data_IF_983155169629
#
_entry.id   IF_983155169629
#
_cell.length_a   1.000
_cell.length_b   1.000
_cell.length_c   1.000
_cell.angle_alpha   90.00
_cell.angle_beta   90.00
_cell.angle_gamma   90.00
#
_symmetry.space_group_name_H-M   'P 1'
#
loop_
_entity.id
_entity.type
_entity.pdbx_description
1 polymer ?
#
# COMPACT_ATOMS: atom_id res chain seq x y z
N UNK A 1 -13.03 22.14 27.05
CA UNK A 1 -13.43 22.44 26.06
C UNK A 1 -13.57 21.25 25.16
N UNK A 2 -14.77 20.86 24.71
CA UNK A 2 -15.28 19.71 24.96
C UNK A 2 -14.78 18.44 23.77
N UNK A 3 -14.38 17.42 24.10
CA UNK A 3 -14.47 16.24 23.16
C UNK A 3 -15.27 15.63 22.51
N UNK A 4 -16.25 16.10 22.60
CA UNK A 4 -17.68 15.63 22.01
C UNK A 4 -17.89 15.58 20.88
N UNK A 5 -17.03 16.91 20.06
CA UNK A 5 -16.94 17.33 18.38
C UNK A 5 -15.74 16.39 17.45
N UNK A 6 -15.21 15.65 17.80
CA UNK A 6 -14.46 15.15 17.04
C UNK A 6 -14.56 13.78 16.56
N UNK A 7 -15.69 13.28 17.29
CA UNK A 7 -16.25 11.93 16.61
C UNK A 7 -17.33 12.26 15.57
N UNK A 8 -17.77 13.23 15.64
CA UNK A 8 -18.56 13.39 14.11
C UNK A 8 -18.06 13.47 12.89
N UNK A 9 -17.01 14.25 12.67
CA UNK A 9 -16.53 14.07 11.63
C UNK A 9 -15.66 12.84 11.04
N UNK A 10 -15.54 11.86 11.38
CA UNK A 10 -14.98 10.91 11.03
C UNK A 10 -16.70 9.90 11.03
N UNK A 11 -17.76 10.27 11.10
CA UNK A 11 -19.12 9.03 10.83
C UNK A 11 -19.56 9.84 9.81
N UNK A 12 -19.26 10.85 9.44
CA UNK A 12 -19.90 11.27 7.86
C UNK A 12 -18.86 11.37 6.93
N UNK A 13 -17.86 10.33 7.13
CA UNK A 13 -16.99 9.68 5.53
C UNK A 13 -17.47 8.25 5.49
N UNK A 14 -18.13 7.46 5.99
CA UNK A 14 -18.56 6.00 6.11
C UNK A 14 -20.26 6.08 5.84
N UNK A 15 -20.95 6.81 5.58
CA UNK A 15 -22.30 7.13 5.53
C UNK A 15 -23.22 7.52 4.09
N UNK A 16 -22.50 7.73 3.15
CA UNK A 16 -23.34 8.06 2.51
C UNK A 16 -23.15 7.67 0.63
N UNK A 17 -23.23 6.49 1.23
CA UNK A 17 -23.48 5.36 -0.10
C UNK A 17 -24.55 4.55 -0.17
N UNK A 18 -25.00 4.59 0.19
CA UNK A 18 -26.61 4.09 0.63
C UNK A 18 -27.33 5.18 0.23
N UNK A 19 -27.73 5.87 -1.48
CA UNK A 19 -28.63 6.97 -1.59
C UNK A 19 -28.97 6.76 -3.26
N UNK A 20 -29.84 5.57 -3.26
CA UNK A 20 -30.72 5.63 -4.81
C UNK A 20 -30.36 5.93 -6.01
N UNK A 21 -30.49 4.93 -6.53
CA UNK A 21 -30.61 4.96 -8.17
C UNK A 21 -31.63 6.73 -8.75
N UNK A 22 -30.66 7.27 -9.38
CA UNK A 22 -31.73 7.83 -10.67
C UNK A 22 -30.30 8.27 -11.87
N UNK A 23 -31.04 7.16 -13.28
CA UNK A 23 -30.78 6.96 -14.17
C UNK A 23 -31.25 8.52 -15.14
N UNK A 24 -29.66 9.29 -14.92
CA UNK A 24 -29.50 9.86 -16.58
C UNK A 24 -28.90 9.87 -16.83
N UNK A 25 -28.49 8.93 -18.29
CA UNK A 25 -27.49 8.93 -18.52
C UNK A 25 -27.23 10.11 -19.86
N UNK A 26 -26.42 10.95 -18.79
CA UNK A 26 -25.65 12.44 -19.30
C UNK A 26 -24.45 11.87 -19.27
N UNK A 27 -23.72 11.48 -20.91
CA UNK A 27 -22.33 11.41 -21.18
C UNK A 27 -21.63 12.61 -20.24
N UNK A 28 -21.08 12.97 -19.39
CA UNK A 28 -20.07 13.70 -18.56
C UNK A 28 -18.86 13.09 -19.66
N UNK A 29 -18.18 14.81 -19.92
CA UNK A 29 -16.69 14.67 -20.68
C UNK A 29 -15.78 13.77 -19.46
N UNK A 30 -15.20 13.02 -19.99
CA UNK A 30 -13.98 11.94 -18.82
C UNK A 30 -13.39 13.49 -17.78
N UNK A 31 -13.95 13.73 -16.51
CA UNK A 31 -12.82 14.57 -15.49
C UNK A 31 -10.99 13.98 -15.84
N UNK A 32 -11.02 15.49 -16.16
CA UNK A 32 -9.16 15.41 -16.01
C UNK A 32 -8.88 14.03 -15.54
N UNK A 33 -8.92 13.78 -13.91
CA UNK A 33 -8.58 12.38 -13.49
C UNK A 33 -8.53 11.15 -14.04
N UNK A 34 -9.39 10.88 -15.20
CA UNK A 34 -9.95 9.48 -15.87
C UNK A 34 -8.69 10.10 -17.27
N UNK A 35 -8.19 10.82 -17.53
CA UNK A 35 -7.10 10.83 -18.35
C UNK A 35 -5.97 10.54 -18.47
N UNK A 36 -5.71 10.11 -16.88
CA UNK A 36 -4.41 9.42 -16.70
C UNK A 36 -4.53 8.03 -16.43
N UNK A 37 -5.97 7.49 -16.43
CA UNK A 37 -5.97 5.82 -16.25
C UNK A 37 -6.29 5.24 -17.56
N UNK A 38 -5.21 4.69 -18.14
CA UNK A 38 -5.47 4.14 -19.25
C UNK A 38 -5.84 2.82 -19.24
N UNK A 39 -6.11 1.59 -19.55
CA UNK A 39 -6.81 0.62 -18.57
C UNK A 39 -5.26 -0.46 -19.14
N UNK A 40 -5.26 -1.37 -18.56
CA UNK A 40 -4.44 -2.21 -18.63
C UNK A 40 -4.00 -2.57 -20.26
N UNK A 41 -2.72 -2.34 -21.02
CA UNK A 41 -2.50 -2.85 -22.17
C UNK A 41 -2.58 -4.57 -21.63
N UNK A 42 -3.22 -5.55 -22.63
CA UNK A 42 -3.04 -6.71 -22.49
C UNK A 42 -3.30 -7.58 -21.11
N UNK A 43 -4.26 -6.64 -20.12
CA UNK A 43 -4.28 -7.26 -18.78
C UNK A 43 -4.91 -8.80 -18.84
N UNK A 44 -4.17 -9.35 -17.47
CA UNK A 44 -4.54 -10.96 -17.90
C UNK A 44 -4.93 -10.50 -15.72
N UNK A 45 -5.90 -11.06 -15.63
CA UNK A 45 -6.57 -10.88 -14.05
C UNK A 45 -5.60 -11.65 -13.13
N UNK A 46 -5.56 -11.30 -12.01
CA UNK A 46 -4.38 -12.25 -11.11
C UNK A 46 -5.50 -13.51 -10.58
N UNK A 47 -4.73 -14.88 -10.69
CA UNK A 47 -5.16 -15.60 -10.81
C UNK A 47 -5.21 -16.04 -8.81
N UNK A 48 -5.91 -16.96 -8.29
CA UNK A 48 -5.95 -17.33 -6.43
C UNK A 48 -4.36 -18.22 -7.03
N UNK A 49 -3.79 -18.54 -7.53
CA UNK A 49 -2.61 -18.88 -7.24
C UNK A 49 -1.68 -17.95 -7.36
N UNK A 50 -1.47 -17.09 -8.35
CA UNK A 50 -0.47 -15.51 -8.13
C UNK A 50 -1.23 -14.92 -7.12
N UNK A 51 -1.65 -15.10 -6.88
CA UNK A 51 -2.41 -13.92 -5.85
C UNK A 51 -1.60 -14.53 -4.44
N UNK A 52 -1.83 -15.96 -3.74
CA UNK A 52 -1.11 -16.53 -3.01
C UNK A 52 0.41 -16.28 -3.01
N UNK A 53 1.01 -16.62 -4.67
CA UNK A 53 2.64 -16.13 -5.06
C UNK A 53 2.75 -14.42 -4.67
N UNK A 54 1.87 -13.62 -5.06
CA UNK A 54 1.86 -11.97 -4.29
C UNK A 54 2.27 -11.99 -2.92
N UNK A 55 1.32 -12.84 -2.50
CA UNK A 55 1.16 -12.45 -0.64
C UNK A 55 2.37 -12.94 0.34
N UNK A 56 3.00 -14.28 -0.78
CA UNK A 56 4.01 -15.05 -0.07
C UNK A 56 5.47 -13.95 -0.48
N UNK A 57 5.30 -13.34 -1.60
CA UNK A 57 6.79 -12.72 -2.21
C UNK A 57 6.55 -11.42 -1.61
N UNK A 58 5.80 -10.91 -1.77
CA UNK A 58 5.51 -9.08 -0.92
C UNK A 58 5.68 -9.53 0.53
N UNK A 59 5.57 -10.58 1.26
CA UNK A 59 5.32 -11.09 3.21
C UNK A 59 6.56 -11.44 3.25
N UNK A 60 7.41 -12.49 2.95
CA UNK A 60 8.68 -13.18 2.78
C UNK A 60 9.48 -13.35 1.67
N UNK A 61 9.22 -12.62 0.73
CA UNK A 61 10.04 -12.61 -0.69
C UNK A 61 11.41 -11.92 -0.35
N UNK A 62 12.57 -11.69 -0.98
CA UNK A 62 14.21 -10.84 -0.76
C UNK A 62 14.10 -9.51 -0.19
N UNK A 63 12.64 -9.06 -1.13
CA UNK A 63 12.88 -7.15 -0.94
C UNK A 63 11.97 -7.17 0.76
N UNK A 64 11.32 -7.69 1.53
CA UNK A 64 10.53 -8.01 2.17
C UNK A 64 11.65 -7.92 3.29
N UNK A 65 12.12 -9.08 3.00
CA UNK A 65 13.16 -9.96 4.30
C UNK A 65 14.51 -9.21 4.39
N UNK A 66 15.23 -9.07 3.14
CA UNK A 66 16.78 -8.19 3.36
C UNK A 66 16.94 -6.90 2.87
N UNK A 67 15.70 -6.54 2.37
CA UNK A 67 15.91 -4.68 2.23
C UNK A 67 14.70 -3.72 3.38
N UNK A 68 13.65 -4.16 2.66
CA UNK A 68 12.54 -3.28 3.49
C UNK A 68 12.59 -3.63 5.06
N UNK A 69 12.76 -5.18 5.34
CA UNK A 69 13.13 -5.24 6.71
C UNK A 69 13.96 -4.55 7.78
N UNK A 70 15.29 -5.03 7.61
CA UNK A 70 16.25 -4.52 8.46
C UNK A 70 16.64 -3.17 8.02
N UNK A 71 16.05 -2.42 6.73
CA UNK A 71 15.97 -0.66 6.47
C UNK A 71 15.24 -0.36 7.74
N UNK A 72 13.68 -0.74 7.77
CA UNK A 72 12.72 -0.23 8.58
C UNK A 72 13.75 -0.53 9.82
N UNK A 73 13.54 -1.80 10.93
CA UNK A 73 13.87 -2.03 11.99
C UNK A 73 15.33 -1.48 12.70
N UNK A 74 16.51 -0.60 11.41
CA UNK A 74 17.66 -0.41 11.74
C UNK A 74 17.18 1.16 11.87
N UNK A 75 16.62 1.45 10.99
CA UNK A 75 15.76 3.28 11.11
C UNK A 75 15.20 3.10 12.66
N UNK A 76 14.63 2.30 13.00
CA UNK A 76 13.81 2.53 14.28
C UNK A 76 14.45 1.95 15.52
N UNK A 77 15.77 1.46 15.43
CA UNK A 77 16.65 1.36 15.88
C UNK A 77 17.77 2.41 16.58
N UNK A 78 18.26 3.12 15.68
CA UNK A 78 19.10 3.99 15.32
C UNK A 78 18.33 5.47 15.91
N UNK A 79 16.82 5.43 16.03
CA UNK A 79 15.85 6.37 16.80
C UNK A 79 15.26 5.85 18.41
N UNK A 80 15.31 4.88 18.23
CA UNK A 80 15.26 4.16 19.45
C UNK A 80 13.50 4.66 19.85
N UNK A 81 12.66 4.12 18.47
CA UNK A 81 11.44 3.68 18.23
C UNK A 81 10.65 2.78 18.47
N UNK A 82 9.59 1.71 19.21
CA UNK A 82 9.34 2.39 20.65
C UNK A 82 10.94 2.51 20.88
N UNK A 83 10.91 3.44 22.56
CA UNK A 83 11.86 3.12 23.21
C UNK A 83 11.82 1.91 24.24
N UNK A 84 10.66 1.30 24.55
CA UNK A 84 10.94 0.40 25.34
C UNK A 84 11.79 -0.98 24.45
N UNK A 85 11.75 -0.82 23.47
CA UNK A 85 12.36 -2.18 22.74
C UNK A 85 14.38 -1.82 23.00
N UNK A 86 14.31 -1.00 23.21
CA UNK A 86 15.70 -0.59 23.51
C UNK A 86 16.40 -0.01 22.26
N UNK A 87 18.09 0.44 22.04
CA UNK A 87 18.38 0.22 20.80
C UNK A 87 19.53 -0.60 20.46
N UNK A 88 19.23 -1.65 21.16
CA UNK A 88 20.03 -2.92 20.64
C UNK A 88 19.60 -3.89 19.85
N UNK A 89 20.70 -4.81 19.36
CA UNK A 89 20.66 -6.10 18.87
C UNK A 89 18.77 -6.71 19.09
N UNK A 90 18.93 -7.12 20.33
CA UNK A 90 17.51 -7.75 20.76
C UNK A 90 16.23 -6.51 20.54
N UNK A 91 16.39 -4.89 20.61
CA UNK A 91 15.27 -4.34 20.28
C UNK A 91 15.20 -4.20 18.59
N UNK A 92 16.64 -4.15 18.13
CA UNK A 92 16.31 -4.57 16.25
C UNK A 92 15.58 -5.62 15.57
N UNK A 93 15.42 -7.14 16.94
CA UNK A 93 15.36 -8.19 16.45
C UNK A 93 13.45 -8.00 17.04
N UNK A 94 13.04 -7.20 18.23
CA UNK A 94 11.30 -7.09 18.06
C UNK A 94 10.75 -6.04 17.05
N UNK A 95 11.41 -5.04 16.27
CA UNK A 95 11.43 -4.51 15.23
C UNK A 95 10.90 -4.92 13.96
N UNK A 96 12.48 -5.67 13.55
CA UNK A 96 11.89 -6.48 11.95
C UNK A 96 10.78 -7.37 12.67
N UNK A 97 10.24 -7.87 13.83
CA UNK A 97 9.19 -9.47 13.99
C UNK A 97 8.12 -8.34 14.05
N UNK A 98 7.96 -7.43 14.41
CA UNK A 98 7.10 -6.53 14.67
C UNK A 98 6.42 -5.87 13.43
N UNK A 99 7.41 -5.65 12.58
CA UNK A 99 7.05 -5.18 11.01
C UNK A 99 6.67 -6.08 10.29
N UNK A 100 7.17 -7.52 10.65
CA UNK A 100 6.49 -8.90 9.79
C UNK A 100 5.35 -9.19 10.06
N UNK A 101 5.18 -8.95 11.48
CA UNK A 101 3.30 -9.58 11.67
C UNK A 101 2.55 -8.30 10.66
N UNK A 102 3.13 -7.38 10.59
CA UNK A 102 2.27 -6.18 10.15
C UNK A 102 2.19 -6.27 8.56
N UNK A 103 2.85 -6.98 8.10
CA UNK A 103 3.23 -6.78 6.58
C UNK A 103 2.32 -8.27 6.26
N UNK A 104 2.76 -9.11 6.93
CA UNK A 104 1.96 -10.44 6.90
C UNK A 104 0.16 -10.21 7.37
N UNK A 105 -0.03 -9.62 7.76
CA UNK A 105 -1.14 -9.01 8.44
C UNK A 105 -2.07 -8.53 7.54
N UNK A 106 -1.50 -7.33 7.19
CA UNK A 106 -2.00 -6.38 5.75
C UNK A 106 -1.77 -7.15 4.79
N UNK A 107 -0.61 -7.72 4.10
CA UNK A 107 -1.15 -8.58 3.10
C UNK A 107 -1.83 -9.45 2.68
N UNK A 108 -2.26 -10.38 3.72
CA UNK A 108 -3.27 -11.34 3.96
C UNK A 108 -4.64 -10.46 3.78
N UNK A 109 -5.26 -9.71 4.11
CA UNK A 109 -6.04 -9.12 4.55
C UNK A 109 -6.25 -8.06 2.69
N UNK A 110 -5.06 -7.76 2.18
CA UNK A 110 -5.32 -7.23 1.05
C UNK A 110 -5.67 -8.17 -0.11
N UNK A 111 -4.53 -9.34 0.30
CA UNK A 111 -5.03 -10.45 -0.78
C UNK A 111 -6.59 -10.93 -0.60
N UNK A 112 -6.76 -11.19 0.88
CA UNK A 112 -8.43 -11.41 1.19
C UNK A 112 -9.45 -10.95 0.73
N UNK A 113 -9.63 -9.83 0.73
CA UNK A 113 -10.64 -8.73 0.05
C UNK A 113 -10.16 -8.29 -1.33
N UNK A 114 -9.24 -7.91 -1.59
CA UNK A 114 -9.04 -8.06 -3.25
C UNK A 114 -9.54 -9.27 -3.87
N UNK A 115 -9.74 -10.74 -3.75
CA UNK A 115 -10.46 -11.83 -3.63
C UNK A 115 -11.25 -11.75 -4.27
N UNK A 116 -12.01 -11.29 -2.96
CA UNK A 116 -14.00 -10.61 -3.30
C UNK A 116 -13.78 -10.01 -3.69
N UNK A 117 -13.75 -8.74 -4.47
CA UNK A 117 -13.84 -7.34 -4.93
C UNK A 117 -13.35 -7.61 -6.23
N UNK A 118 -12.24 -8.88 -6.47
CA UNK A 118 -11.70 -8.69 -8.13
C UNK A 118 -10.75 -7.56 -8.00
N UNK A 119 -9.81 -6.87 -6.94
CA UNK A 119 -8.64 -6.49 -7.08
C UNK A 119 -7.14 -7.27 -7.34
N UNK A 120 -6.38 -6.42 -7.91
CA UNK A 120 -5.24 -6.62 -8.32
C UNK A 120 -4.45 -6.03 -7.30
N UNK A 121 -3.96 -6.84 -6.65
CA UNK A 121 -2.33 -6.36 -5.25
C UNK A 121 -1.06 -5.83 -6.14
N UNK A 122 -0.77 -6.36 -7.57
CA UNK A 122 0.15 -6.21 -8.29
C UNK A 122 0.57 -4.64 -8.76
N UNK A 123 1.52 -4.29 -8.60
CA UNK A 123 2.07 -2.52 -8.96
C UNK A 123 2.07 -3.00 -9.99
N UNK A 124 1.61 -2.14 -11.35
CA UNK A 124 1.61 -1.92 -13.04
C UNK A 124 2.17 -0.73 -13.10
N UNK A 125 3.37 -0.57 -14.11
CA UNK A 125 4.40 0.18 -14.65
C UNK A 125 3.37 1.26 -14.96
N UNK A 126 4.04 2.67 -14.92
CA UNK A 126 3.07 3.53 -15.70
C UNK A 126 2.59 3.39 -16.70
N UNK A 127 1.45 3.56 -17.39
CA UNK A 127 1.18 3.48 -19.35
C UNK A 127 1.54 4.96 -19.75
N UNK A 128 1.91 5.74 -19.26
CA UNK A 128 2.56 6.72 -19.94
C UNK A 128 4.41 6.95 -19.92
N UNK A 129 4.45 7.01 -20.82
CA UNK A 129 6.18 7.59 -21.04
C UNK A 129 6.51 8.99 -20.08
N UNK A 130 8.13 9.16 -19.72
CA UNK A 130 8.56 10.40 -19.03
C UNK A 130 8.55 10.38 -18.13
N UNK A 131 9.64 10.44 -17.56
CA UNK A 131 9.86 10.95 -16.00
C UNK A 131 8.86 11.26 -15.07
N UNK A 132 8.67 12.69 -15.38
CA UNK A 132 7.00 13.21 -14.64
C UNK A 132 5.79 12.79 -14.66
N UNK A 133 5.57 11.97 -15.66
CA UNK A 133 4.18 11.05 -15.71
C UNK A 133 4.65 9.99 -14.79
N UNK A 134 5.35 9.36 -14.99
CA UNK A 134 6.12 8.44 -13.86
C UNK A 134 6.19 8.34 -12.87
N UNK A 135 6.70 9.88 -11.91
CA UNK A 135 6.47 9.85 -11.02
C UNK A 135 5.59 10.62 -10.34
N UNK A 136 4.01 11.54 -11.00
CA UNK A 136 2.58 11.00 -10.63
C UNK A 136 2.38 9.91 -10.26
N UNK A 137 2.14 8.84 -11.42
CA UNK A 137 1.92 7.52 -11.19
C UNK A 137 2.22 7.29 -10.33
N UNK A 138 3.53 7.27 -9.67
CA UNK A 138 3.49 6.25 -8.34
C UNK A 138 3.06 6.90 -7.23
N UNK A 139 2.63 8.12 -7.30
CA UNK A 139 2.11 8.67 -6.44
C UNK A 139 0.67 8.27 -6.38
N UNK A 140 0.17 7.92 -7.67
CA UNK A 140 -1.58 7.94 -7.54
C UNK A 140 -1.81 6.40 -7.35
N UNK A 141 -0.67 5.01 -7.89
CA UNK A 141 -0.92 3.75 -7.98
C UNK A 141 -0.91 3.36 -6.39
N UNK A 142 -0.58 3.76 -4.96
CA UNK A 142 -1.37 3.09 -4.13
C UNK A 142 -2.65 2.75 -3.86
N UNK A 143 -3.46 4.28 -4.51
CA UNK A 143 -4.59 4.20 -4.21
C UNK A 143 -6.07 3.62 -4.96
N UNK A 144 -4.84 3.18 -6.66
CA UNK A 144 -6.00 2.40 -7.73
C UNK A 144 -5.38 1.18 -7.97
N UNK A 145 -6.32 0.26 -7.99
CA UNK A 145 -6.14 -0.85 -8.13
C UNK A 145 -6.98 -2.02 -9.84
N UNK A 146 -6.30 -2.54 -10.55
CA UNK A 146 -7.11 -2.87 -11.68
C UNK A 146 -7.92 -3.49 -11.30
N UNK A 147 -8.90 -3.94 -11.61
CA UNK A 147 -10.49 -5.20 -11.31
C UNK A 147 -10.18 -5.75 -12.61
N UNK A 148 -11.06 -6.95 -12.25
CA UNK A 148 -11.25 -8.31 -13.14
C UNK A 148 -11.25 -8.09 -14.94
N UNK A 149 -11.80 -6.61 -15.34
CA UNK A 149 -12.27 -6.12 -16.39
C UNK A 149 -10.40 -5.39 -17.00
N UNK A 150 -9.99 -5.19 -16.24
CA UNK A 150 -8.42 -4.55 -16.66
C UNK A 150 -8.62 -2.69 -16.31
N UNK A 151 -9.62 -2.23 -15.66
CA UNK A 151 -10.40 -1.19 -15.77
C UNK A 151 -9.47 -0.73 -14.18
N UNK A 152 -9.34 0.67 -14.05
CA UNK A 152 -8.62 1.22 -12.44
C UNK A 152 -9.78 1.21 -12.16
N UNK A 153 -9.86 0.95 -10.69
CA UNK A 153 -10.95 1.38 -9.42
C UNK A 153 -10.50 1.70 -8.21
N UNK A 154 -10.90 2.42 -6.98
CA UNK A 154 -10.26 2.57 -5.84
C UNK A 154 -9.64 1.61 -5.24
N UNK A 155 -8.30 0.97 -4.64
CA UNK A 155 -8.13 0.08 -4.45
C UNK A 155 -8.46 -0.27 -2.61
N UNK A 156 -9.71 -0.69 -2.65
CA UNK A 156 -10.79 -1.16 -1.36
C UNK A 156 -10.01 -1.65 -0.72
N UNK A 157 -8.81 -3.02 -1.05
CA UNK A 157 -8.34 -3.50 -0.66
C UNK A 157 -7.14 -3.78 -0.01
N UNK A 158 -6.54 -2.62 -0.60
CA UNK A 158 -5.48 -2.09 -0.37
C UNK A 158 -5.73 -1.22 1.31
N UNK A 159 -6.94 -0.37 0.88
CA UNK A 159 -7.37 0.36 2.41
C UNK A 159 -7.32 -0.46 3.25
N UNK A 160 -8.04 -2.12 3.32
CA UNK A 160 -8.75 -2.61 4.32
C UNK A 160 -6.94 -3.32 4.90
N UNK A 161 -6.18 -3.58 4.19
CA UNK A 161 -4.71 -4.16 4.36
C UNK A 161 -4.24 -2.98 5.23
N UNK A 162 -3.66 -1.98 4.48
CA UNK A 162 -3.66 -1.00 5.59
C UNK A 162 -4.10 -0.26 7.25
N UNK A 163 -5.58 0.06 6.65
CA UNK A 163 -6.09 0.28 7.64
C UNK A 163 -6.22 -1.14 8.99
N UNK A 164 -6.62 -1.69 8.27
CA UNK A 164 -7.32 -2.96 8.89
C UNK A 164 -6.01 -3.81 9.71
N UNK A 165 -4.88 -4.06 9.32
CA UNK A 165 -3.38 -4.00 10.16
C UNK A 165 -3.15 -3.57 11.00
N UNK A 166 -3.06 -1.92 10.61
CA UNK A 166 -2.55 -0.92 11.76
C UNK A 166 -3.70 -0.78 13.22
N UNK A 167 -4.73 -1.06 12.84
CA UNK A 167 -5.56 -1.02 14.46
C UNK A 167 -5.60 -2.27 14.80
N UNK A 168 -5.63 -3.65 14.25
CA UNK A 168 -5.42 -4.75 14.77
C UNK A 168 -4.27 -4.87 15.44
N UNK A 169 -2.65 -4.41 14.46
CA UNK A 169 -1.42 -4.44 15.53
C UNK A 169 -1.53 -3.66 17.13
N UNK A 170 -2.29 -2.86 17.28
CA UNK A 170 -2.30 -2.17 18.34
C UNK A 170 -2.71 -3.46 19.38
N UNK A 171 -2.96 -4.63 19.57
CA UNK A 171 -3.12 -5.31 20.54
C UNK A 171 -2.35 -6.19 20.55
N UNK A 172 -0.92 -6.06 19.61
CA UNK A 172 -0.51 -7.20 20.05
C UNK A 172 1.41 -5.92 20.36
N UNK A 173 1.58 -4.67 19.77
CA UNK A 173 2.27 -3.67 19.89
C UNK A 173 2.53 -3.27 21.35
N UNK A 174 3.60 -2.00 21.63
CA UNK A 174 4.04 -1.70 23.08
C UNK A 174 2.86 -0.61 23.48
N UNK A 175 2.94 -0.38 24.67
CA UNK A 175 1.59 0.42 24.80
C UNK A 175 1.59 1.74 24.30
N UNK A 176 2.99 2.34 24.18
CA UNK A 176 3.19 3.32 23.56
C UNK A 176 3.19 3.93 22.25
N UNK A 177 2.88 2.92 21.51
CA UNK A 177 2.57 2.69 20.25
C UNK A 177 0.96 2.30 19.35
N UNK A 178 0.67 1.87 20.49
CA UNK A 178 -1.26 1.00 20.41
C UNK A 178 -2.06 1.81 20.47
N UNK A 179 -1.91 3.27 20.58
CA UNK A 179 -3.06 3.98 20.45
C UNK A 179 -3.74 3.92 18.88
N UNK A 180 -5.36 4.53 18.78
CA UNK A 180 -5.83 4.67 17.85
C UNK A 180 -4.84 6.05 16.65
N UNK A 181 -4.49 7.30 17.03
CA UNK A 181 -3.29 7.96 16.74
C UNK A 181 -2.29 7.62 16.55
N UNK A 182 -1.37 6.43 16.30
CA UNK A 182 -0.17 5.64 16.12
C UNK A 182 -0.67 5.33 14.87
N UNK A 183 -1.99 3.94 15.25
CA UNK A 183 -2.51 3.36 14.41
C UNK A 183 -2.77 4.31 12.80
N UNK A 184 -2.83 5.82 12.69
CA UNK A 184 -3.61 6.87 11.75
C UNK A 184 -2.53 7.10 11.20
N UNK A 185 -1.03 7.09 11.84
CA UNK A 185 0.01 8.14 11.42
C UNK A 185 1.07 6.62 10.84
N UNK A 186 0.92 5.28 11.53
CA UNK A 186 1.57 4.21 11.12
C UNK A 186 0.16 4.22 9.26
N UNK A 187 -0.35 4.16 9.02
CA UNK A 187 -1.48 4.55 7.93
C UNK A 187 -0.71 5.01 7.26
N UNK A 188 -0.69 6.59 7.16
CA UNK A 188 -0.30 7.21 6.59
C UNK A 188 1.31 7.12 6.21
N UNK A 189 2.07 6.72 6.93
CA UNK A 189 3.86 6.38 6.57
C UNK A 189 3.91 4.78 5.88
N UNK A 190 2.30 4.04 5.89
CA UNK A 190 2.39 2.65 5.30
C UNK A 190 2.09 3.45 3.75
N UNK A 191 1.27 4.24 3.34
CA UNK A 191 0.76 4.48 1.88
C UNK A 191 2.54 5.38 1.29
N UNK A 192 2.84 6.18 2.37
CA UNK A 192 4.27 6.42 1.56
C UNK A 192 5.40 5.56 1.37
N UNK A 193 5.04 4.13 2.39
CA UNK A 193 6.35 3.41 1.80
C UNK A 193 5.97 2.60 0.67
N UNK A 194 4.46 2.51 0.77
CA UNK A 194 4.05 1.72 -0.93
C UNK A 194 4.48 2.67 -2.05
N UNK A 195 4.53 4.07 -1.87
CA UNK A 195 5.26 4.92 -2.88
C UNK A 195 6.40 4.89 -3.04
N UNK A 196 7.09 4.66 -1.83
CA UNK A 196 8.71 4.50 -2.15
C UNK A 196 8.52 2.99 -2.90
N UNK A 197 8.44 1.93 -2.46
CA UNK A 197 8.20 0.89 -3.07
C UNK A 197 8.14 0.60 -4.60
N UNK A 198 7.05 1.25 -4.95
CA UNK A 198 6.31 1.66 -6.19
C UNK A 198 7.23 2.69 -7.16
N UNK A 199 8.33 3.36 -6.76
CA UNK A 199 9.26 4.25 -6.74
C UNK A 199 10.29 3.56 -7.66
N UNK A 200 10.90 2.67 -6.59
CA UNK A 200 11.85 1.48 -6.61
C UNK A 200 11.36 0.58 -7.88
N UNK A 201 10.34 -0.36 -7.55
CA UNK A 201 9.54 -1.11 -8.83
C UNK A 201 9.72 0.04 -10.44
N UNK A 202 8.97 1.17 -10.55
CA UNK A 202 8.97 1.74 -11.37
C UNK A 202 10.48 1.97 -12.17
N UNK A 203 11.42 2.86 -11.58
CA UNK A 203 12.85 3.58 -11.66
C UNK A 203 13.56 2.56 -11.63
N UNK A 204 14.03 1.92 -10.87
CA UNK A 204 15.11 0.89 -10.21
C UNK A 204 15.72 0.09 -11.64
N UNK A 205 14.85 -0.46 -12.85
CA UNK A 205 15.27 -1.04 -13.76
C UNK A 205 15.89 0.00 -14.52
N UNK A 206 15.58 1.35 -15.02
CA UNK A 206 16.47 2.81 -15.68
C UNK A 206 17.58 2.50 -14.84
N UNK A 207 17.92 2.89 -13.79
CA UNK A 207 18.91 3.12 -12.79
C UNK A 207 20.13 1.93 -12.98
N UNK A 208 19.61 0.50 -13.38
CA UNK A 208 20.08 -0.48 -13.18
C UNK A 208 20.73 -0.58 -14.65
N UNK A 209 20.02 -0.63 -15.70
CA UNK A 209 20.89 -0.18 -17.20
C UNK A 209 21.48 0.48 -17.12
N UNK A 210 21.52 2.03 -16.58
CA UNK A 210 22.60 3.01 -16.88
C UNK A 210 24.05 3.10 -15.57
N UNK A 211 23.55 2.50 -14.92
CA UNK A 211 24.96 1.86 -14.17
C UNK A 211 25.48 0.41 -14.48
N UNK A 212 24.71 -0.52 -15.08
CA UNK A 212 25.74 -1.80 -14.87
C UNK A 212 25.65 -1.94 -16.31
N UNK A 213 25.70 -0.71 -17.34
CA UNK A 213 25.82 -1.13 -18.61
C UNK A 213 25.72 -2.69 -18.84
N UNK A 214 24.56 -3.41 -19.04
CA UNK A 214 24.58 -4.78 -19.71
C UNK A 214 24.87 -4.52 -21.11
N UNK A 215 26.08 -5.04 -21.48
CA UNK A 215 26.46 -5.14 -22.87
C UNK A 215 25.47 -6.55 -23.22
N UNK A 216 24.78 -5.88 -24.43
CA UNK A 216 23.84 -7.00 -25.32
C UNK A 216 25.40 -7.85 -25.59
N UNK A 217 25.24 -9.33 -25.20
CA UNK A 217 25.96 -10.15 -26.16
C UNK A 217 24.71 -10.47 -27.70
#
# INVERSE_FOLDING_TARGET
MNFRKAGLLLAVLLLSTLGLAQTTAQSQPPTQSQRFLVPVTEYQPITGKQRLQWFADATVGPESLLLAGPWTAGWNTIFNSPKEYGPHIEGFGKRYGMRLTGVSTGNAMTATFGSFWGEDPRYFKSPHPGFKKRAGWVIVSPFIAPHRDGTWHPAYAYYMGTVGNNFLSNTWRAESESHASDAAIRCMTGVLGSMASNAFAEFWPDVSHAIFKTKKK
#
